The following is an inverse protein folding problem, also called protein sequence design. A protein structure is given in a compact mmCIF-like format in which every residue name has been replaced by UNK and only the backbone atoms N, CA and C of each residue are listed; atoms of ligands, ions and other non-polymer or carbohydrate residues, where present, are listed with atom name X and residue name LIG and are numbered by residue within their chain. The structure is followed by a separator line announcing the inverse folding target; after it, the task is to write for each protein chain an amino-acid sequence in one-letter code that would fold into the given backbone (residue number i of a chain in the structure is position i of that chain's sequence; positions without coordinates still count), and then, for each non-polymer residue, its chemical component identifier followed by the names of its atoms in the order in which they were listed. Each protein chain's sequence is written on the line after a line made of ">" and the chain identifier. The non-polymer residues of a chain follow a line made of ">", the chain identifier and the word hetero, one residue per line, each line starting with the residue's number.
data_IF_905536804457
#
_entry.id   IF_905536804457
#
_cell.length_a   1.000
_cell.length_b   1.000
_cell.length_c   1.000
_cell.angle_alpha   90.00
_cell.angle_beta   90.00
_cell.angle_gamma   90.00
#
_symmetry.space_group_name_H-M   'P 1'
#
loop_
_entity.id
_entity.type
_entity.pdbx_description
1 polymer ?
#
# COMPACT_ATOMS: atom_id res chain seq x y z
N UNK A 1 -49.60 -2.56 67.29
CA UNK A 1 -49.43 -2.57 66.02
C UNK A 1 -48.54 -1.86 65.36
N UNK A 2 -47.57 -2.60 64.80
CA UNK A 2 -46.06 -2.22 64.13
C UNK A 2 -45.92 -2.52 62.93
N UNK A 3 -46.06 -1.47 61.89
CA UNK A 3 -45.96 -1.72 60.24
C UNK A 3 -44.38 -1.89 60.20
N UNK A 4 -44.04 -2.97 59.27
CA UNK A 4 -42.84 -2.87 58.51
C UNK A 4 -43.23 -2.92 57.07
N UNK A 5 -41.35 -1.59 56.93
CA UNK A 5 -41.54 -0.81 55.57
C UNK A 5 -40.29 -1.67 54.85
N UNK A 6 -40.79 -2.50 53.48
CA UNK A 6 -39.77 -3.02 53.10
C UNK A 6 -38.99 -2.00 52.12
N UNK A 7 -37.66 -1.54 51.93
CA UNK A 7 -37.43 -0.98 50.77
C UNK A 7 -36.83 -1.75 49.98
N UNK A 8 -37.34 -1.59 48.26
CA UNK A 8 -37.06 -2.25 47.73
C UNK A 8 -35.57 -1.69 47.03
N UNK A 9 -34.42 -1.93 46.97
CA UNK A 9 -33.20 -1.46 46.42
C UNK A 9 -33.11 -2.06 44.85
N UNK A 10 -33.61 -1.23 44.39
CA UNK A 10 -33.71 -1.68 42.47
C UNK A 10 -32.27 -1.26 41.97
N UNK A 11 -31.96 -2.43 42.00
CA UNK A 11 -30.13 -2.42 41.06
C UNK A 11 -29.98 -1.99 39.86
N UNK A 12 -29.70 -1.13 39.15
CA UNK A 12 -29.60 -0.83 37.52
C UNK A 12 -28.54 -1.32 37.23
N UNK A 13 -28.63 -2.32 36.99
CA UNK A 13 -27.37 -3.52 35.91
C UNK A 13 -27.36 -2.13 34.53
N UNK A 14 -26.38 -1.93 34.28
CA UNK A 14 -25.98 -0.56 33.27
C UNK A 14 -25.46 -1.97 32.29
N UNK A 15 -26.44 -2.81 31.27
CA UNK A 15 -25.85 -3.16 30.15
C UNK A 15 -24.65 -2.52 29.53
N UNK A 16 -23.94 -2.38 29.24
CA UNK A 16 -22.68 -2.13 28.02
C UNK A 16 -23.59 -2.78 26.95
N UNK A 17 -24.16 -2.32 25.74
CA UNK A 17 -23.93 -2.45 24.80
C UNK A 17 -23.21 -2.21 24.17
N UNK A 18 -22.24 -3.36 23.75
CA UNK A 18 -21.31 -3.60 22.96
C UNK A 18 -21.84 -3.37 21.32
N UNK A 19 -21.48 -2.34 21.11
CA UNK A 19 -21.44 -1.90 19.38
C UNK A 19 -20.93 -3.45 18.24
N UNK A 20 -21.70 -4.41 18.11
CA UNK A 20 -21.49 -5.58 17.67
C UNK A 20 -20.55 -4.69 16.65
N UNK A 21 -19.81 -5.29 16.20
CA UNK A 21 -18.42 -5.06 15.18
C UNK A 21 -19.08 -5.43 13.81
N UNK A 22 -19.11 -5.20 12.84
CA UNK A 22 -19.73 -5.53 11.66
C UNK A 22 -19.26 -7.07 11.09
N UNK A 23 -19.80 -7.45 10.22
CA UNK A 23 -19.47 -8.68 9.61
C UNK A 23 -18.56 -8.70 8.81
N UNK A 24 -17.61 -10.08 8.57
CA UNK A 24 -16.48 -9.59 7.64
C UNK A 24 -16.58 -9.82 6.13
N UNK A 25 -16.32 -8.48 5.73
CA UNK A 25 -16.25 -8.37 4.18
C UNK A 25 -16.10 -9.82 3.28
N UNK A 26 -15.24 -10.60 3.72
CA UNK A 26 -14.73 -11.90 2.85
C UNK A 26 -14.23 -12.35 4.38
N UNK A 27 -15.22 -13.57 4.25
CA UNK A 27 -14.89 -14.97 5.20
C UNK A 27 -15.03 -16.20 4.24
N UNK A 28 -14.12 -17.21 3.99
CA UNK A 28 -14.36 -18.24 3.71
C UNK A 28 -15.07 -19.58 4.99
N UNK A 29 -14.88 -20.86 3.96
CA UNK A 29 -15.96 -21.78 5.25
C UNK A 29 -14.89 -22.19 6.19
N UNK A 30 -14.63 -22.97 7.35
CA UNK A 30 -13.82 -23.56 8.51
C UNK A 30 -13.29 -24.66 7.92
N UNK A 31 -12.40 -24.65 8.40
CA UNK A 31 -11.07 -25.88 8.10
C UNK A 31 -9.94 -25.33 7.46
N UNK A 32 -9.35 -24.35 8.17
CA UNK A 32 -7.49 -24.07 6.94
C UNK A 32 -7.10 -23.04 8.10
N UNK A 33 -5.93 -22.64 7.30
CA UNK A 33 -5.04 -21.40 7.82
C UNK A 33 -5.89 -20.30 7.82
N UNK A 34 -5.89 -19.98 9.13
CA UNK A 34 -6.64 -18.81 9.03
C UNK A 34 -5.80 -17.14 9.33
N UNK A 35 -6.11 -16.37 8.29
CA UNK A 35 -5.40 -15.38 7.92
C UNK A 35 -6.69 -13.99 8.02
N UNK A 36 -6.09 -13.34 8.91
CA UNK A 36 -6.44 -12.00 9.32
C UNK A 36 -6.01 -10.40 8.17
N UNK A 37 -7.05 -9.50 8.05
CA UNK A 37 -6.94 -8.77 6.86
C UNK A 37 -8.01 -7.89 7.13
N UNK A 38 -7.21 -6.63 7.20
CA UNK A 38 -8.66 -5.30 7.15
C UNK A 38 -8.13 -4.21 6.14
N UNK A 39 -8.80 -3.77 5.51
CA UNK A 39 -8.47 -2.87 4.35
C UNK A 39 -10.08 -2.18 3.93
N UNK A 40 -9.66 -0.95 3.67
CA UNK A 40 -10.84 0.29 3.44
C UNK A 40 -11.53 -0.06 2.13
N UNK A 41 -12.28 -0.80 2.59
CA UNK A 41 -13.48 -1.39 1.20
C UNK A 41 -14.27 -0.65 1.01
N UNK A 42 -14.34 0.73 1.79
CA UNK A 42 -14.84 1.89 2.22
C UNK A 42 -14.05 3.43 2.14
N UNK A 43 -14.93 4.14 2.71
CA UNK A 43 -14.61 5.53 2.86
C UNK A 43 -13.29 6.45 1.99
N UNK A 44 -13.06 7.29 2.33
CA UNK A 44 -11.42 7.58 1.37
C UNK A 44 -11.08 7.15 0.45
N UNK A 45 -10.57 6.16 1.04
CA UNK A 45 -9.35 5.32 0.85
C UNK A 45 -9.89 4.04 -0.29
N UNK A 46 -11.11 3.78 -0.58
CA UNK A 46 -11.81 2.51 -0.91
C UNK A 46 -11.20 2.01 -2.12
N UNK A 47 -10.81 2.69 -3.07
CA UNK A 47 -10.06 1.98 -4.58
C UNK A 47 -8.93 1.02 -3.80
N UNK A 48 -8.02 1.07 -2.73
CA UNK A 48 -7.15 0.45 -2.33
C UNK A 48 -7.93 -0.66 -1.63
N UNK A 49 -9.34 -0.84 -1.85
CA UNK A 49 -10.48 -2.11 -1.07
C UNK A 49 -9.80 -3.61 -2.21
N UNK A 50 -9.69 -3.13 -3.57
CA UNK A 50 -8.85 -4.02 -4.57
C UNK A 50 -8.08 -4.54 -4.45
N UNK A 51 -7.16 -4.49 -3.47
CA UNK A 51 -5.90 -5.28 -3.14
C UNK A 51 -6.73 -6.58 -2.12
N UNK A 52 -7.40 -6.17 -1.02
CA UNK A 52 -8.19 -7.51 -0.26
C UNK A 52 -8.78 -7.97 -1.47
N UNK A 53 -9.06 -7.69 -2.09
CA UNK A 53 -10.35 -8.84 -2.91
C UNK A 53 -9.47 -9.40 -3.70
N UNK A 54 -8.60 -8.95 -4.22
CA UNK A 54 -7.81 -9.63 -5.31
C UNK A 54 -7.28 -10.57 -4.23
N UNK A 55 -6.55 -10.40 -3.24
CA UNK A 55 -5.79 -11.61 -1.93
C UNK A 55 -6.67 -12.81 -1.86
N UNK A 56 -7.94 -12.28 -1.64
CA UNK A 56 -9.16 -13.10 -1.33
C UNK A 56 -9.42 -14.28 -2.48
N UNK A 57 -9.50 -13.71 -3.55
CA UNK A 57 -9.74 -14.20 -4.58
C UNK A 57 -8.19 -15.31 -5.25
N UNK A 58 -7.13 -15.23 -4.92
CA UNK A 58 -6.05 -15.48 -5.19
C UNK A 58 -6.35 -17.22 -3.97
N UNK A 59 -6.51 -16.84 -2.53
CA UNK A 59 -6.58 -17.81 -1.81
C UNK A 59 -7.79 -19.02 -2.44
N UNK A 60 -9.00 -18.20 -2.90
CA UNK A 60 -9.85 -19.07 -3.46
C UNK A 60 -9.29 -20.09 -4.36
N UNK A 61 -8.74 -19.25 -5.19
CA UNK A 61 -8.28 -20.43 -6.76
C UNK A 61 -7.18 -21.30 -5.98
N UNK A 62 -5.97 -21.06 -4.69
CA UNK A 62 -5.18 -21.76 -4.22
C UNK A 62 -5.76 -22.47 -3.22
N UNK A 63 -7.20 -22.35 -3.24
CA UNK A 63 -7.77 -23.87 -2.17
C UNK A 63 -8.74 -24.81 -3.43
N UNK A 64 -9.15 -24.30 -4.63
CA UNK A 64 -9.53 -25.29 -5.57
C UNK A 64 -8.43 -26.13 -6.21
N UNK A 65 -7.04 -25.39 -5.95
CA UNK A 65 -5.59 -26.75 -6.03
C UNK A 65 -5.43 -27.12 -5.11
N UNK A 66 -6.13 -27.44 -4.37
CA UNK A 66 -5.38 -28.07 -2.95
C UNK A 66 -4.64 -27.71 -1.90
N UNK A 67 -5.07 -25.86 -1.82
CA UNK A 67 -4.59 -25.14 -0.87
C UNK A 67 -2.91 -25.33 -0.84
N UNK A 68 -2.20 -25.10 0.40
CA UNK A 68 -0.43 -24.98 0.92
C UNK A 68 -0.67 -26.57 1.58
N UNK A 69 0.68 -27.22 1.37
CA UNK A 69 0.78 -28.15 1.91
C UNK A 69 -0.57 -29.07 2.75
N UNK A 70 -1.01 -29.12 1.87
CA UNK A 70 -2.75 -29.81 2.27
C UNK A 70 -3.64 -28.91 3.18
N UNK A 71 -3.46 -28.05 3.41
CA UNK A 71 -4.55 -26.83 4.71
C UNK A 71 -4.78 -25.77 3.38
N UNK A 72 -5.87 -25.88 2.88
CA UNK A 72 -6.91 -25.08 2.86
C UNK A 72 -6.38 -23.60 3.62
N UNK A 73 -6.41 -22.03 2.81
CA UNK A 73 -6.55 -20.82 3.64
C UNK A 73 -7.76 -20.17 3.81
N UNK A 74 -8.09 -20.01 4.87
CA UNK A 74 -9.31 -19.51 5.41
C UNK A 74 -8.77 -17.37 5.30
N UNK A 75 -8.74 -16.98 4.41
CA UNK A 75 -9.01 -15.26 4.28
C UNK A 75 -10.25 -14.50 4.96
N UNK A 76 -9.83 -13.79 6.23
CA UNK A 76 -10.94 -13.36 6.68
C UNK A 76 -10.63 -11.89 6.85
N UNK A 77 -11.27 -10.95 5.95
CA UNK A 77 -10.71 -9.44 6.05
C UNK A 77 -12.04 -8.89 6.39
N UNK A 78 -12.20 -7.66 7.08
CA UNK A 78 -13.01 -6.74 7.61
C UNK A 78 -12.58 -5.32 6.55
N UNK A 79 -14.15 -4.28 6.62
CA UNK A 79 -13.89 -3.40 6.25
C UNK A 79 -13.33 -2.16 7.48
N UNK A 80 -12.43 -1.33 7.43
CA UNK A 80 -11.88 -0.48 8.37
C UNK A 80 -12.35 1.31 7.86
N UNK A 81 -13.25 1.18 7.10
CA UNK A 81 -14.09 2.40 6.69
C UNK A 81 -12.91 3.78 6.12
N UNK A 82 -11.71 3.41 5.96
CA UNK A 82 -10.19 4.26 5.96
C UNK A 82 -10.32 4.51 7.27
N UNK A 83 -10.62 4.52 8.67
CA UNK A 83 -10.57 4.87 9.82
C UNK A 83 -9.48 3.68 10.54
N UNK A 84 -8.43 4.23 11.17
CA UNK A 84 -7.01 3.69 12.23
C UNK A 84 -7.88 2.82 13.35
N UNK A 85 -8.80 3.89 13.91
CA UNK A 85 -9.00 3.23 15.22
C UNK A 85 -10.20 2.02 14.98
N UNK A 86 -11.14 2.00 13.93
CA UNK A 86 -11.83 0.98 13.55
C UNK A 86 -10.83 -0.38 13.14
N UNK A 87 -9.96 -0.01 12.50
CA UNK A 87 -8.70 -1.20 12.28
C UNK A 87 -8.36 -1.94 13.15
N UNK A 88 -8.19 -1.37 14.70
CA UNK A 88 -7.61 -1.21 15.87
C UNK A 88 -8.70 -2.56 16.27
N UNK A 89 -10.00 -2.46 16.65
CA UNK A 89 -11.26 -3.19 16.88
C UNK A 89 -10.88 -4.46 16.61
N UNK A 90 -11.30 -4.02 14.64
CA UNK A 90 -10.85 -5.34 13.93
C UNK A 90 -9.79 -5.89 14.40
N UNK A 91 -9.18 -5.53 13.94
CA UNK A 91 -7.82 -6.43 14.47
C UNK A 91 -8.30 -7.38 16.09
N UNK A 92 -8.15 -6.84 16.65
CA UNK A 92 -8.39 -7.34 17.82
C UNK A 92 -9.50 -8.77 17.89
N UNK A 93 -10.68 -8.23 17.07
CA UNK A 93 -11.60 -9.50 16.86
C UNK A 93 -11.02 -10.89 15.81
N UNK A 94 -10.11 -9.92 14.70
CA UNK A 94 -9.33 -10.99 14.09
C UNK A 94 -8.89 -11.93 14.46
N UNK A 95 -7.95 -11.42 16.21
CA UNK A 95 -7.37 -12.44 16.84
C UNK A 95 -7.64 -12.79 17.90
N UNK A 96 -8.83 -12.60 18.63
CA UNK A 96 -9.09 -12.48 20.00
C UNK A 96 -10.01 -13.45 19.75
N UNK A 97 -11.28 -13.56 18.39
CA UNK A 97 -12.23 -14.05 18.18
C UNK A 97 -11.92 -15.11 17.13
N UNK A 98 -12.12 -14.39 15.77
CA UNK A 98 -11.42 -14.97 14.95
C UNK A 98 -10.58 -16.18 14.89
N UNK A 99 -9.66 -16.15 15.74
CA UNK A 99 -8.61 -16.84 15.80
C UNK A 99 -6.82 -16.99 14.76
N UNK A 100 -7.04 -15.65 14.33
CA UNK A 100 -6.25 -15.88 13.02
C UNK A 100 -4.75 -16.01 13.56
N UNK A 101 -4.38 -16.51 12.70
CA UNK A 101 -2.65 -17.49 12.88
C UNK A 101 -2.11 -15.62 12.83
N UNK A 102 -2.59 -15.35 12.11
CA UNK A 102 -1.32 -13.72 11.97
C UNK A 102 -2.20 -12.84 10.93
N UNK A 103 -1.84 -11.65 10.90
CA UNK A 103 -2.28 -10.78 9.70
C UNK A 103 -1.55 -10.55 8.67
N UNK A 104 -2.30 -10.29 7.70
CA UNK A 104 -1.68 -9.95 6.26
C UNK A 104 -1.92 -9.10 5.16
N UNK A 105 -1.08 -8.57 4.59
CA UNK A 105 -1.42 -7.30 3.75
C UNK A 105 -2.34 -6.18 4.10
N UNK A 106 -2.82 -6.03 5.36
CA UNK A 106 -3.72 -4.93 5.66
C UNK A 106 -3.18 -3.74 5.34
N UNK A 107 -4.23 -2.69 4.84
CA UNK A 107 -3.72 -1.57 3.96
C UNK A 107 -3.35 -0.72 5.08
N UNK A 108 -2.24 0.78 4.36
CA UNK A 108 -2.58 2.09 5.11
C UNK A 108 -1.19 2.23 5.70
N UNK A 109 -0.85 3.39 5.96
CA UNK A 109 0.12 3.72 6.93
C UNK A 109 -0.53 3.74 8.62
N UNK A 110 -1.31 4.78 8.69
CA UNK A 110 -2.01 4.96 9.71
C UNK A 110 -2.58 3.82 10.82
N UNK A 111 -3.63 2.99 9.63
CA UNK A 111 -4.52 1.78 10.03
C UNK A 111 -3.37 0.70 10.92
N UNK A 112 -1.75 0.55 10.22
CA UNK A 112 -1.41 -0.92 10.68
C UNK A 112 -0.40 -0.18 11.74
N UNK A 113 0.06 1.29 11.97
CA UNK A 113 1.08 1.98 13.02
C UNK A 113 0.03 1.21 14.25
N UNK A 114 -1.54 1.64 13.87
CA UNK A 114 -2.39 1.51 15.54
C UNK A 114 -2.06 0.29 16.28
N UNK A 115 -2.52 -0.38 15.00
CA UNK A 115 -1.89 -1.93 15.42
C UNK A 115 -0.70 -2.74 15.89
N UNK A 116 0.10 -2.14 15.25
CA UNK A 116 1.69 -2.70 15.43
C UNK A 116 2.50 -3.17 16.53
N UNK A 117 2.28 -2.49 17.50
CA UNK A 117 2.43 -2.46 19.01
C UNK A 117 1.69 -4.05 19.75
N UNK A 118 0.34 -3.96 19.28
CA UNK A 118 -0.79 -4.88 19.84
C UNK A 118 0.02 -6.03 19.60
N UNK A 119 -0.19 -6.29 18.16
CA UNK A 119 0.58 -7.45 17.65
C UNK A 119 1.63 -7.80 17.78
N UNK A 120 2.96 -6.86 18.31
CA UNK A 120 3.93 -7.51 18.36
C UNK A 120 4.25 -8.16 19.69
N UNK A 121 3.37 -7.21 20.53
CA UNK A 121 3.36 -7.44 21.98
C UNK A 121 2.67 -9.39 22.27
N UNK A 122 1.73 -8.95 21.53
CA UNK A 122 1.20 -10.77 21.68
C UNK A 122 1.67 -11.88 20.44
N UNK A 123 2.99 -11.28 20.32
CA UNK A 123 3.78 -12.19 19.11
C UNK A 123 2.94 -12.71 17.75
N UNK A 124 2.13 -11.75 17.51
CA UNK A 124 1.49 -12.31 16.68
C UNK A 124 2.08 -11.82 15.14
N UNK A 125 2.41 -12.29 13.79
CA UNK A 125 3.05 -11.67 12.66
C UNK A 125 2.11 -11.02 12.01
N UNK A 126 2.42 -9.55 11.46
CA UNK A 126 1.96 -8.75 10.57
C UNK A 126 3.06 -8.64 9.46
N UNK A 127 2.38 -9.95 8.75
CA UNK A 127 3.14 -9.60 7.39
C UNK A 127 2.82 -8.97 6.23
N UNK A 128 3.37 -8.43 5.40
CA UNK A 128 3.56 -8.19 3.84
C UNK A 128 2.71 -6.86 4.42
N UNK A 129 2.44 -6.30 5.38
CA UNK A 129 1.79 -4.77 5.26
C UNK A 129 1.56 -3.80 3.94
N UNK A 130 0.78 -3.29 3.59
CA UNK A 130 0.69 -3.00 2.07
C UNK A 130 0.53 -0.82 2.41
N UNK A 131 1.69 -0.94 2.61
CA UNK A 131 2.23 0.21 2.87
C UNK A 131 4.34 0.35 2.37
N UNK A 132 4.31 1.36 2.07
CA UNK A 132 5.64 1.51 1.85
C UNK A 132 6.32 2.49 2.98
N UNK A 133 6.18 2.72 4.33
CA UNK A 133 6.85 3.47 5.14
C UNK A 133 7.76 2.88 5.99
N UNK A 134 9.06 3.09 6.14
CA UNK A 134 10.50 3.15 6.49
C UNK A 134 10.05 2.65 8.25
N UNK A 135 8.97 2.51 8.69
CA UNK A 135 9.29 2.24 9.61
C UNK A 135 8.78 1.01 10.29
N UNK A 136 8.57 0.12 8.75
CA UNK A 136 8.20 -1.16 8.68
C UNK A 136 9.63 -2.04 8.74
N UNK A 137 10.84 -1.60 8.43
CA UNK A 137 11.49 -1.85 8.11
C UNK A 137 12.72 -2.12 9.56
N UNK A 138 12.01 -2.23 11.04
CA UNK A 138 12.60 -2.23 12.16
C UNK A 138 12.57 -3.59 12.96
N UNK A 139 13.00 -4.29 12.64
CA UNK A 139 13.24 -5.75 12.63
C UNK A 139 13.75 -5.70 14.74
N UNK A 140 14.18 -4.43 15.06
CA UNK A 140 14.89 -4.80 16.13
C UNK A 140 13.85 -4.08 16.81
N UNK A 141 12.99 -3.35 17.09
CA UNK A 141 12.08 -2.96 18.31
C UNK A 141 10.84 -3.56 17.46
N UNK A 142 10.89 -4.31 16.85
CA UNK A 142 8.99 -4.46 15.82
C UNK A 142 9.89 -5.80 15.51
N UNK A 143 9.96 -6.99 15.44
CA UNK A 143 10.06 -8.65 15.15
C UNK A 143 9.60 -9.18 14.57
N UNK A 144 7.76 -8.67 15.07
CA UNK A 144 6.69 -9.26 14.04
C UNK A 144 5.72 -8.32 12.83
N UNK A 145 6.53 -7.81 12.63
CA UNK A 145 5.68 -6.60 11.46
C UNK A 145 7.16 -6.40 10.51
N UNK A 146 6.19 -6.49 9.10
CA UNK A 146 7.09 -6.71 7.99
C UNK A 146 6.21 -5.75 7.46
N UNK A 147 6.80 -5.16 6.52
CA UNK A 147 6.10 -4.53 4.96
C UNK A 147 6.60 -4.97 4.11
N UNK A 148 6.07 -4.94 2.57
CA UNK A 148 5.98 -5.30 1.15
C UNK A 148 6.06 -4.30 0.55
N UNK A 149 5.73 -3.75 0.02
CA UNK A 149 6.35 -2.31 -1.13
C UNK A 149 7.63 -1.75 -1.16
N UNK A 150 8.34 -1.29 -2.06
CA UNK A 150 9.07 -0.27 -2.03
C UNK A 150 9.19 0.66 -0.88
N UNK A 151 9.75 1.19 -0.23
CA UNK A 151 9.88 2.31 1.20
C UNK A 151 9.66 3.57 0.17
N UNK A 152 8.73 4.36 0.77
CA UNK A 152 8.32 5.56 0.49
C UNK A 152 9.45 6.60 0.05
N UNK A 153 10.28 6.58 1.44
CA UNK A 153 11.19 7.30 1.50
C UNK A 153 12.43 7.17 0.48
N UNK A 154 12.87 5.90 0.18
CA UNK A 154 13.84 5.63 -1.32
C UNK A 154 12.88 6.24 -2.44
N UNK A 155 11.73 5.77 -2.57
CA UNK A 155 10.96 6.84 -3.35
C UNK A 155 11.51 7.97 -3.87
N UNK A 156 11.05 9.13 -2.91
CA UNK A 156 11.51 10.47 -2.53
C UNK A 156 12.89 10.29 -2.50
N UNK A 157 13.56 9.71 -2.87
CA UNK A 157 15.29 9.86 -3.18
C UNK A 157 15.46 9.57 -4.35
N UNK A 158 14.65 8.97 -5.57
CA UNK A 158 14.70 8.47 -6.34
C UNK A 158 14.07 9.88 -7.15
N UNK A 159 13.20 10.96 -6.91
CA UNK A 159 12.39 11.42 -7.36
C UNK A 159 13.47 12.62 -7.24
N UNK A 160 14.03 13.05 -6.04
CA UNK A 160 15.41 14.05 -5.72
C UNK A 160 16.45 13.88 -6.65
N UNK A 161 16.70 12.67 -6.86
CA UNK A 161 17.65 12.33 -8.19
C UNK A 161 17.65 12.36 -9.34
N UNK A 162 16.16 12.47 -9.74
CA UNK A 162 16.05 12.91 -11.20
C UNK A 162 15.54 14.28 -11.54
N UNK A 163 15.22 14.83 -10.11
CA UNK A 163 14.90 16.19 -10.28
C UNK A 163 16.19 16.93 -10.42
N UNK A 164 17.41 16.79 -9.65
CA UNK A 164 18.37 17.41 -9.53
C UNK A 164 19.45 16.90 -11.30
N UNK A 165 19.19 15.73 -11.44
CA UNK A 165 20.07 15.70 -13.03
C UNK A 165 19.62 16.53 -14.10
N UNK A 166 17.90 16.73 -14.10
CA UNK A 166 17.23 17.04 -15.46
C UNK A 166 16.71 18.54 -15.15
N UNK A 167 16.39 19.03 -13.75
CA UNK A 167 15.65 20.38 -13.52
C UNK A 167 16.38 21.12 -12.35
N UNK A 168 17.46 21.04 -12.34
CA UNK A 168 18.67 21.34 -11.03
C UNK A 168 18.91 23.24 -10.59
N UNK A 169 17.52 23.91 -11.00
CA UNK A 169 17.64 25.21 -11.01
C UNK A 169 16.01 25.53 -11.10
N UNK A 170 14.99 24.81 -11.14
CA UNK A 170 13.97 24.76 -11.05
C UNK A 170 12.76 24.82 -9.34
N UNK A 171 12.34 25.35 -9.47
CA UNK A 171 11.33 25.72 -7.94
C UNK A 171 10.10 24.71 -7.81
N UNK A 172 10.65 23.69 -6.54
CA UNK A 172 9.73 22.76 -6.21
C UNK A 172 8.87 22.77 -5.47
N UNK A 173 7.25 22.35 -5.96
CA UNK A 173 6.36 22.40 -4.56
C UNK A 173 5.96 20.70 -4.31
N UNK A 174 5.68 21.04 -2.77
CA UNK A 174 5.10 19.28 -2.36
C UNK A 174 3.83 19.56 -2.13
N UNK A 175 2.91 18.38 -2.67
CA UNK A 175 1.12 18.91 -1.99
C UNK A 175 1.37 17.16 -1.43
N UNK A 176 1.00 17.23 -0.70
CA UNK A 176 1.22 16.15 0.29
C UNK A 176 0.24 15.68 1.30
N UNK A 177 -0.47 14.60 1.44
CA UNK A 177 -1.38 13.94 2.06
C UNK A 177 -0.67 13.95 3.99
N UNK A 178 -1.39 14.37 4.77
CA UNK A 178 -1.29 15.16 6.06
C UNK A 178 -1.19 14.05 7.28
N UNK A 179 -0.55 12.72 6.36
CA UNK A 179 -0.21 11.89 7.59
C UNK A 179 1.32 11.34 7.70
N UNK A 180 1.31 10.14 7.97
CA UNK A 180 2.70 9.34 7.99
C UNK A 180 3.28 8.82 6.75
N UNK A 181 2.07 8.39 5.76
CA UNK A 181 2.35 8.21 4.73
C UNK A 181 2.78 9.62 3.65
N UNK A 182 2.57 10.76 3.93
CA UNK A 182 3.10 11.74 3.04
C UNK A 182 4.21 12.36 3.30
N UNK A 183 4.28 12.32 4.91
CA UNK A 183 5.65 12.89 5.76
C UNK A 183 6.78 11.71 5.21
N UNK A 184 6.61 10.56 5.12
CA UNK A 184 7.89 9.36 4.71
C UNK A 184 8.11 9.69 3.45
N UNK A 185 7.54 10.19 2.40
CA UNK A 185 7.90 10.32 1.03
C UNK A 185 8.40 11.66 0.89
N UNK A 186 7.89 12.64 1.59
CA UNK A 186 8.58 14.21 1.44
C UNK A 186 9.70 14.13 2.06
N UNK A 187 9.90 13.51 3.29
CA UNK A 187 11.38 13.15 3.77
C UNK A 187 12.72 12.71 2.99
N UNK A 188 12.00 11.88 2.26
CA UNK A 188 12.81 11.13 1.05
C UNK A 188 13.25 11.74 0.03
N UNK A 189 12.48 12.81 -0.28
CA UNK A 189 12.75 13.81 -1.28
C UNK A 189 13.87 14.76 -0.74
N UNK A 190 13.36 15.51 0.83
CA UNK A 190 14.20 16.51 1.25
C UNK A 190 15.80 15.74 1.23
N UNK A 191 16.10 14.37 1.66
CA UNK A 191 17.20 13.88 2.27
C UNK A 191 17.79 13.56 0.68
N UNK A 192 17.25 12.86 -0.28
CA UNK A 192 18.02 13.31 -2.06
C UNK A 192 18.36 14.64 -2.25
N UNK A 193 17.64 15.50 -2.11
CA UNK A 193 18.09 16.71 -2.27
C UNK A 193 19.15 17.64 -1.49
N UNK A 194 19.34 17.21 -0.04
CA UNK A 194 20.53 17.41 0.25
C UNK A 194 20.33 18.48 0.27
N UNK A 195 22.09 19.34 0.33
CA UNK A 195 22.27 20.87 -0.21
C UNK A 195 20.88 21.55 -1.09
N UNK A 196 20.40 20.79 -2.02
CA UNK A 196 19.22 21.34 -3.06
C UNK A 196 18.14 21.21 -2.56
N UNK A 197 17.58 20.90 -1.32
CA UNK A 197 16.27 21.01 -0.93
C UNK A 197 15.91 22.62 -0.16
N UNK A 198 16.51 23.63 -1.04
CA UNK A 198 16.05 24.78 -1.02
C UNK A 198 15.42 25.23 -2.10
N UNK A 199 15.40 24.33 -2.73
CA UNK A 199 14.49 24.29 -4.43
C UNK A 199 12.98 24.13 -3.78
N UNK A 200 12.64 23.72 -2.91
CA UNK A 200 11.48 23.20 -2.43
C UNK A 200 11.09 24.98 -1.70
N UNK A 201 10.50 25.71 -2.69
CA UNK A 201 9.88 27.01 -2.23
C UNK A 201 8.40 27.01 -1.26
N UNK A 202 7.95 25.88 -1.79
CA UNK A 202 6.49 25.56 -0.81
C UNK A 202 6.35 23.49 -0.90
N UNK A 203 5.67 23.83 0.38
CA UNK A 203 4.50 22.93 0.67
C UNK A 203 3.35 22.85 0.81
N UNK A 204 2.10 22.39 1.19
CA UNK A 204 0.81 22.32 1.28
C UNK A 204 0.40 20.85 1.61
N UNK A 205 -0.25 20.43 2.48
CA UNK A 205 -0.58 19.61 2.92
C UNK A 205 -2.41 19.57 3.07
N UNK A 206 -2.61 18.37 2.69
CA UNK A 206 -3.97 17.62 2.86
C UNK A 206 -4.72 16.64 3.15
N UNK A 207 -5.86 16.85 3.76
CA UNK A 207 -6.42 15.41 4.94
C UNK A 207 -6.99 14.18 3.55
N UNK A 208 -6.40 13.24 3.82
CA UNK A 208 -7.39 12.21 2.92
C UNK A 208 -9.08 12.56 2.49
N UNK A 209 -9.71 12.90 3.67
CA UNK A 209 -10.87 13.35 3.40
C UNK A 209 -11.63 14.25 2.82
N UNK A 210 -10.53 15.07 2.37
CA UNK A 210 -10.62 16.68 1.83
C UNK A 210 -11.42 16.11 -0.04
N UNK A 211 -12.04 17.35 0.35
CA UNK A 211 -13.11 17.03 -1.40
C UNK A 211 -12.62 17.69 -2.44
N UNK A 212 -11.84 18.59 -2.02
CA UNK A 212 -10.91 19.88 -3.05
C UNK A 212 -9.90 20.36 -2.73
N UNK A 213 -8.93 20.41 -3.88
CA UNK A 213 -7.69 20.66 -3.37
C UNK A 213 -7.15 22.10 -4.66
N UNK A 214 -8.20 22.83 -4.68
CA UNK A 214 -8.14 24.18 -5.37
C UNK A 214 -7.30 25.00 -4.28
N UNK A 215 -7.80 25.18 -3.25
CA UNK A 215 -6.49 26.25 -2.82
C UNK A 215 -5.31 25.73 -2.35
N UNK A 216 -5.11 24.51 -1.91
CA UNK A 216 -3.58 23.89 -2.18
C UNK A 216 -2.62 24.43 -3.13
N UNK A 217 -3.63 24.05 -4.75
CA UNK A 217 -2.88 24.04 -5.70
C UNK A 217 -2.96 25.60 -6.33
N UNK A 218 -3.51 26.42 -5.74
CA UNK A 218 -3.85 28.14 -5.77
C UNK A 218 -2.26 28.66 -5.51
N UNK A 219 -1.95 28.40 -3.78
CA UNK A 219 -0.88 28.47 -2.72
C UNK A 219 0.29 28.17 -3.74
N UNK A 220 0.49 26.65 -4.64
CA UNK A 220 1.96 26.26 -5.90
C UNK A 220 2.17 26.93 -6.49
N UNK A 221 0.72 27.15 -7.14
CA UNK A 221 0.78 28.06 -8.54
C UNK A 221 1.56 29.68 -8.33
N UNK A 222 0.80 30.44 -7.21
CA UNK A 222 1.13 31.83 -6.67
C UNK A 222 2.64 31.98 -6.19
N UNK A 223 3.74 30.36 -5.82
CA UNK A 223 4.76 30.33 -5.55
C UNK A 223 5.70 30.38 -6.33
N UNK A 224 4.91 29.91 -7.90
CA UNK A 224 6.03 29.71 -9.10
C UNK A 224 6.73 28.59 -9.11
N UNK A 225 5.96 27.40 -8.39
CA UNK A 225 6.50 25.98 -8.63
C UNK A 225 6.03 25.82 -10.64
N UNK A 226 7.33 25.00 -10.37
CA UNK A 226 7.83 24.39 -12.12
C UNK A 226 7.86 23.40 -11.82
N UNK A 227 7.87 22.14 -10.36
CA UNK A 227 7.91 20.77 -10.38
C UNK A 227 6.72 21.15 -9.11
N UNK A 228 5.49 20.46 -9.46
CA UNK A 228 4.85 19.75 -8.41
C UNK A 228 5.46 17.78 -8.31
N UNK A 229 5.65 18.01 -6.89
CA UNK A 229 5.37 16.40 -6.70
C UNK A 229 4.26 16.15 -5.80
N UNK A 230 3.39 15.13 -5.75
CA UNK A 230 2.63 15.01 -5.46
C UNK A 230 2.31 13.85 -4.56
N UNK A 231 1.56 14.00 -3.40
CA UNK A 231 1.79 12.00 -2.62
C UNK A 231 0.63 11.95 -2.25
N UNK A 232 0.04 11.19 -2.38
CA UNK A 232 -1.63 10.78 -1.76
C UNK A 232 -2.63 9.76 -2.59
N UNK A 233 -3.70 9.96 -2.33
CA UNK A 233 -4.29 9.01 -2.92
C UNK A 233 -5.06 8.96 -4.25
N UNK A 234 -5.19 8.20 -5.20
CA UNK A 234 -5.16 7.84 -6.81
C UNK A 234 -6.21 9.51 -7.07
N UNK A 235 -7.68 9.44 -6.27
CA UNK A 235 -8.62 9.90 -6.63
C UNK A 235 -8.32 11.62 -6.68
N UNK A 236 -7.72 12.02 -5.42
CA UNK A 236 -7.03 13.46 -5.24
C UNK A 236 -5.99 13.57 -6.37
N UNK A 237 -4.81 12.90 -7.07
CA UNK A 237 -3.97 13.04 -8.19
C UNK A 237 -4.86 13.15 -9.58
N UNK A 238 -5.84 12.63 -9.96
CA UNK A 238 -7.16 12.59 -10.59
C UNK A 238 -7.84 14.52 -10.85
N UNK A 239 -7.98 14.87 -9.84
CA UNK A 239 -7.89 16.64 -9.25
C UNK A 239 -6.75 16.95 -9.72
N UNK A 240 -5.74 16.79 -9.45
CA UNK A 240 -4.55 17.91 -9.88
C UNK A 240 -4.04 17.70 -11.44
N UNK A 241 -4.22 16.31 -11.59
CA UNK A 241 -4.26 16.24 -13.04
C UNK A 241 -5.43 16.93 -13.99
N UNK A 242 -6.44 17.10 -13.74
CA UNK A 242 -7.55 17.81 -14.34
C UNK A 242 -7.02 19.25 -14.09
N UNK A 243 -7.11 19.51 -12.95
CA UNK A 243 -6.54 21.15 -12.50
C UNK A 243 -5.79 22.04 -13.44
N UNK A 244 -4.25 21.06 -13.51
CA UNK A 244 -3.36 21.26 -14.25
C UNK A 244 -3.99 21.18 -15.74
N UNK A 245 -4.75 20.10 -16.59
CA UNK A 245 -4.97 20.46 -18.07
C UNK A 245 -5.83 21.77 -18.27
N UNK A 246 -6.74 22.31 -17.47
CA UNK A 246 -7.48 23.24 -17.26
C UNK A 246 -7.11 24.58 -17.17
N UNK A 247 -6.06 24.67 -16.54
CA UNK A 247 -5.31 25.76 -16.39
C UNK A 247 -4.14 26.22 -17.06
N UNK A 248 -3.62 27.25 -17.21
CA UNK A 248 -2.24 28.02 -17.41
C UNK A 248 -0.77 27.43 -16.96
N UNK A 249 -1.27 26.92 -15.61
CA UNK A 249 -0.09 26.81 -15.13
C UNK A 249 0.52 25.33 -15.24
N UNK A 250 1.54 24.72 -16.08
CA UNK A 250 2.08 23.47 -16.52
C UNK A 250 3.35 23.16 -16.24
N UNK A 251 3.66 22.48 -14.52
CA UNK A 251 4.64 21.96 -13.76
C UNK A 251 5.27 20.91 -14.76
N UNK A 252 6.73 19.96 -14.15
CA UNK A 252 6.35 19.01 -14.31
C UNK A 252 5.87 18.26 -12.88
N UNK A 253 4.60 16.85 -13.37
CA UNK A 253 4.30 16.44 -12.40
C UNK A 253 4.96 15.39 -12.14
N UNK A 254 4.83 15.07 -11.13
CA UNK A 254 5.63 14.28 -10.00
C UNK A 254 4.77 13.09 -9.57
N UNK A 255 4.55 12.21 -9.65
CA UNK A 255 3.17 11.32 -8.72
C UNK A 255 3.82 10.04 -7.60
N UNK A 256 3.59 9.80 -6.68
CA UNK A 256 3.73 8.91 -5.54
C UNK A 256 3.37 7.67 -6.62
N UNK A 257 4.52 6.36 -6.51
CA UNK A 257 3.84 5.29 -7.10
C UNK A 257 2.22 4.82 -6.59
N UNK A 258 1.90 5.05 -5.41
CA UNK A 258 0.54 4.65 -4.87
C UNK A 258 -0.24 5.57 -6.07
N UNK A 259 -0.32 6.62 -5.81
CA UNK A 259 -1.28 7.62 -6.86
C UNK A 259 -1.08 7.55 -8.46
N UNK A 260 -0.16 6.66 -8.74
CA UNK A 260 0.19 6.50 -10.02
C UNK A 260 -0.79 5.53 -11.55
N UNK A 261 -1.60 5.43 -10.28
CA UNK A 261 -2.39 4.00 -11.27
C UNK A 261 -3.43 4.70 -12.75
N UNK A 262 -2.79 4.13 -13.45
CA UNK A 262 -3.50 4.38 -14.95
C UNK A 262 -5.03 4.04 -15.25
N UNK A 263 -5.53 3.33 -14.75
CA UNK A 263 -7.48 3.17 -14.10
C UNK A 263 -7.62 4.18 -13.25
N UNK A 264 -7.04 4.60 -11.81
CA UNK A 264 -7.56 5.29 -10.85
C UNK A 264 -7.23 6.52 -10.48
N UNK A 265 -6.52 7.25 -11.25
CA UNK A 265 -5.33 8.52 -11.49
C UNK A 265 -5.66 8.90 -13.11
N UNK A 266 -4.82 8.80 -13.73
CA UNK A 266 -4.52 9.27 -15.17
C UNK A 266 -5.59 9.12 -15.71
N UNK A 267 -6.25 8.43 -16.40
CA UNK A 267 -7.15 8.18 -16.83
C UNK A 267 -8.91 9.22 -16.27
N UNK A 268 -9.17 9.09 -15.20
CA UNK A 268 -10.17 9.70 -14.27
C UNK A 268 -9.66 11.60 -14.48
N UNK A 269 -8.38 11.56 -14.70
CA UNK A 269 -7.96 12.93 -14.51
C UNK A 269 -7.74 13.17 -16.05
N UNK A 270 -7.57 12.52 -16.94
CA UNK A 270 -6.93 12.88 -18.45
C UNK A 270 -6.30 12.30 -18.70
N UNK A 271 -6.19 11.61 -19.94
CA UNK A 271 -4.88 10.44 -20.30
C UNK A 271 -4.23 11.72 -20.91
N UNK A 272 -4.50 12.71 -22.02
CA UNK A 272 -3.74 14.21 -22.59
C UNK A 272 -3.29 14.60 -21.38
N UNK A 273 -4.03 15.13 -20.65
CA UNK A 273 -3.20 15.83 -19.32
C UNK A 273 -2.12 15.43 -18.34
N UNK A 274 -2.41 13.79 -18.72
CA UNK A 274 -1.47 12.79 -17.96
C UNK A 274 0.33 12.87 -18.76
N UNK A 275 0.33 13.39 -19.93
CA UNK A 275 1.54 12.76 -20.81
C UNK A 275 2.74 13.57 -20.67
N UNK A 276 3.72 13.12 -19.99
CA UNK A 276 5.23 13.63 -19.04
C UNK A 276 5.24 12.96 -17.87
N UNK A 277 3.85 13.12 -17.56
CA UNK A 277 3.81 12.44 -15.93
C UNK A 277 5.43 11.51 -15.45
N UNK A 278 5.73 11.90 -14.27
CA UNK A 278 6.87 11.18 -14.12
C UNK A 278 6.52 10.19 -12.47
N UNK A 279 6.63 8.79 -12.53
CA UNK A 279 6.39 8.28 -11.25
C UNK A 279 7.79 7.24 -11.24
N UNK A 280 7.27 6.08 -10.18
CA UNK A 280 7.95 5.33 -9.84
C UNK A 280 7.14 4.20 -10.18
N UNK A 281 7.81 2.80 -10.80
CA UNK A 281 6.43 1.09 -10.36
C UNK A 281 7.94 -0.24 -10.42
N UNK A 282 7.05 -0.79 -9.38
CA UNK A 282 7.99 -2.36 -9.83
C UNK A 282 7.04 -3.42 -9.86
N UNK A 283 5.83 -3.01 -10.45
CA UNK A 283 4.76 -4.06 -10.74
C UNK A 283 4.68 -3.66 -12.12
N UNK A 284 3.77 -4.64 -12.87
CA UNK A 284 3.75 -4.60 -14.12
C UNK A 284 2.25 -4.32 -13.95
N UNK A 285 2.16 -3.11 -14.82
CA UNK A 285 0.94 -2.47 -15.17
C UNK A 285 -0.50 -3.24 -16.03
N UNK A 286 -1.85 -3.73 -15.45
CA UNK A 286 -2.48 -4.48 -16.47
C UNK A 286 -3.12 -3.66 -17.48
N UNK A 287 -2.89 -2.02 -17.29
CA UNK A 287 -3.86 -1.42 -18.76
C UNK A 287 -2.58 -0.88 -19.55
N UNK A 288 -1.31 -1.86 -19.11
CA UNK A 288 -0.33 -1.14 -20.27
C UNK A 288 0.20 -2.09 -21.23
N UNK A 289 -0.15 -1.84 -22.66
CA UNK A 289 -0.34 -2.71 -23.64
C UNK A 289 1.41 -2.83 -24.03
N UNK A 290 2.62 -2.64 -23.11
CA UNK A 290 3.52 -3.07 -22.92
C UNK A 290 3.55 -5.06 -22.51
N UNK A 291 3.01 -4.99 -22.02
CA UNK A 291 2.44 -6.42 -21.09
C UNK A 291 1.69 -7.59 -21.94
N UNK A 292 1.00 -7.25 -22.77
CA UNK A 292 -0.11 -8.37 -23.38
C UNK A 292 0.15 -9.38 -23.97
N UNK A 293 1.78 -9.66 -24.42
CA UNK A 293 2.51 -11.03 -24.82
C UNK A 293 2.95 -11.65 -23.81
N UNK A 294 3.07 -10.63 -22.35
CA UNK A 294 3.62 -11.15 -21.47
C UNK A 294 2.92 -12.41 -20.59
N UNK A 295 3.35 -13.77 -20.64
CA UNK A 295 2.85 -14.90 -20.01
C UNK A 295 1.81 -14.72 -18.38
N UNK A 296 2.73 -14.32 -17.76
CA UNK A 296 2.52 -14.12 -16.99
C UNK A 296 1.33 -13.12 -16.19
N UNK A 297 1.34 -12.60 -17.05
CA UNK A 297 0.27 -11.16 -17.50
C UNK A 297 -1.06 -11.70 -18.18
N UNK A 298 -0.92 -12.55 -18.62
CA UNK A 298 -1.86 -13.37 -19.30
C UNK A 298 -2.34 -14.46 -18.03
N UNK A 299 -1.45 -15.34 -17.32
CA UNK A 299 -2.23 -15.63 -16.22
C UNK A 299 -3.09 -14.69 -15.34
N UNK A 300 -2.03 -13.83 -14.99
CA UNK A 300 -2.95 -13.09 -13.70
C UNK A 300 -4.62 -12.69 -14.93
N UNK A 301 -4.61 -12.03 -16.29
CA UNK A 301 -5.76 -11.59 -17.06
C UNK A 301 -6.85 -13.11 -16.97
N UNK A 302 -6.33 -14.11 -16.58
CA UNK A 302 -7.04 -15.48 -16.50
C UNK A 302 -7.45 -15.88 -15.39
N UNK A 303 -6.55 -15.45 -14.04
CA UNK A 303 -7.36 -15.38 -13.15
C UNK A 303 -7.94 -14.62 -12.64
N UNK A 304 -8.29 -13.17 -12.97
CA UNK A 304 -9.16 -12.12 -12.77
C UNK A 304 -10.37 -12.53 -13.48
N UNK A 305 -10.26 -13.28 -14.80
CA UNK A 305 -11.82 -14.21 -15.43
C UNK A 305 -12.38 -14.51 -14.44
N UNK A 306 -11.66 -15.76 -13.58
CA UNK A 306 -12.28 -16.65 -13.45
C UNK A 306 -12.59 -16.61 -11.92
N UNK A 307 -12.03 -16.09 -10.93
CA UNK A 307 -11.79 -15.80 -9.79
C UNK A 307 -12.30 -13.99 -9.28
N UNK A 308 -12.09 -12.97 -9.90
CA UNK A 308 -12.30 -12.02 -9.43
C UNK A 308 -12.80 -10.65 -11.04
N UNK A 309 -14.07 -12.09 -11.74
CA UNK A 309 -14.44 -11.43 -12.49
C UNK A 309 -15.05 -9.87 -12.68
N UNK A 310 -15.69 -9.26 -11.16
CA UNK A 310 -16.13 -8.18 -11.12
C UNK A 310 -15.02 -6.86 -10.52
N UNK A 311 -13.78 -7.34 -10.73
CA UNK A 311 -12.38 -6.79 -10.49
C UNK A 311 -11.82 -5.95 -11.76
N UNK A 312 -11.89 -4.86 -11.63
CA UNK A 312 -11.16 -3.98 -12.70
C UNK A 312 -9.79 -4.66 -12.95
N UNK A 313 -9.15 -5.73 -14.15
CA UNK A 313 -8.55 -5.79 -14.54
C UNK A 313 -7.46 -5.11 -14.85
N UNK A 314 -7.37 -3.95 -15.28
CA UNK A 314 -6.81 -2.53 -15.60
C UNK A 314 -6.21 -1.90 -14.37
N UNK A 315 -6.85 -2.55 -12.83
CA UNK A 315 -6.31 -1.42 -11.44
C UNK A 315 -5.36 -2.43 -11.19
N UNK A 316 -4.04 -1.64 -11.47
CA UNK A 316 -2.56 -1.96 -10.51
C UNK A 316 -2.64 -2.35 -9.05
N UNK A 317 -4.12 -2.20 -8.52
CA UNK A 317 -4.16 -2.89 -7.01
C UNK A 317 -4.40 -4.22 -7.16
N UNK A 318 -5.15 -5.00 -8.09
CA UNK A 318 -5.74 -6.11 -8.20
C UNK A 318 -4.15 -6.55 -8.23
N UNK A 319 -3.36 -6.05 -9.07
CA UNK A 319 -1.71 -6.77 -9.50
C UNK A 319 -0.98 -7.07 -8.75
N UNK A 320 -1.43 -5.65 -7.70
CA UNK A 320 -0.53 -5.85 -6.21
C UNK A 320 -1.04 -6.90 -5.14
N UNK A 321 -2.45 -7.15 -5.14
CA UNK A 321 -2.83 -8.13 -4.15
C UNK A 321 -2.86 -9.21 -4.84
N UNK A 322 -2.74 -9.79 -5.90
CA UNK A 322 -2.04 -11.20 -6.70
C UNK A 322 -0.90 -11.47 -6.47
N UNK A 323 -0.03 -10.30 -6.24
CA UNK A 323 1.65 -10.08 -5.84
C UNK A 323 2.27 -10.24 -4.52
N UNK A 324 1.32 -9.79 -4.03
CA UNK A 324 1.30 -10.11 -2.48
C UNK A 324 0.99 -11.19 -2.03
N UNK A 325 0.20 -12.09 -2.42
CA UNK A 325 -0.21 -13.39 -1.95
C UNK A 325 0.39 -14.24 -2.56
N UNK A 326 0.97 -14.23 -3.82
CA UNK A 326 2.11 -15.06 -4.51
C UNK A 326 3.31 -15.05 -3.50
N UNK A 327 3.81 -13.96 -3.08
CA UNK A 327 4.86 -14.03 -1.85
C UNK A 327 4.73 -14.55 -0.48
N UNK A 328 3.71 -14.66 0.02
CA UNK A 328 2.93 -14.78 1.44
C UNK A 328 3.08 -16.66 0.97
N UNK A 329 2.49 -17.30 -0.57
CA UNK A 329 2.61 -18.29 -0.52
C UNK A 329 3.30 -19.23 -0.42
N UNK A 330 4.80 -18.63 -1.08
CA UNK A 330 5.89 -18.89 -1.00
C UNK A 330 6.52 -18.97 0.33
N UNK A 331 5.92 -18.22 1.19
CA UNK A 331 6.55 -18.17 2.79
C UNK A 331 5.99 -19.47 3.53
N UNK A 332 4.24 -19.47 3.00
CA UNK A 332 3.95 -20.71 4.13
C UNK A 332 4.05 -21.78 3.45
N UNK A 333 4.81 -21.92 1.82
CA UNK A 333 5.26 -23.33 1.28
C UNK A 333 6.60 -23.48 2.12
N UNK A 334 7.41 -22.71 2.25
CA UNK A 334 8.60 -23.00 2.99
C UNK A 334 8.36 -23.47 4.51
N UNK A 335 7.25 -22.96 5.26
CA UNK A 335 7.18 -23.50 6.50
C UNK A 335 6.81 -25.16 6.71
N UNK A 336 6.26 -25.52 5.14
CA UNK A 336 6.30 -27.18 5.53
C UNK A 336 5.02 -27.50 6.41
N UNK A 337 5.20 -28.48 7.50
CA UNK A 337 4.14 -28.69 8.26
C UNK A 337 3.97 -27.93 9.54
N UNK A 338 5.18 -26.80 9.87
CA UNK A 338 4.80 -26.44 10.88
C UNK A 338 4.44 -24.75 10.64
N UNK A 339 3.61 -24.32 10.73
CA UNK A 339 2.62 -23.07 10.68
C UNK A 339 2.37 -22.54 12.14
N UNK A 340 3.70 -22.84 12.85
CA UNK A 340 3.94 -21.64 14.10
C UNK A 340 3.88 -20.16 13.85
N UNK A 341 3.50 -19.44 14.53
CA UNK A 341 4.08 -18.23 14.32
C UNK A 341 5.52 -17.62 14.07
N UNK A 342 6.04 -18.53 15.10
CA UNK A 342 7.48 -18.18 15.09
C UNK A 342 8.05 -18.75 13.68
N UNK A 343 8.01 -20.05 13.09
CA UNK A 343 8.30 -20.84 11.71
C UNK A 343 7.73 -19.72 10.68
N UNK A 344 6.65 -19.35 11.00
CA UNK A 344 6.26 -18.36 9.79
C UNK A 344 6.93 -17.40 9.53
N UNK A 345 6.76 -16.41 10.34
CA UNK A 345 7.80 -15.56 10.78
C UNK A 345 9.57 -15.25 10.43
N UNK A 346 9.98 -16.86 11.22
CA UNK A 346 10.97 -17.12 10.18
C UNK A 346 11.30 -17.06 9.18
N UNK A 347 10.08 -18.22 8.33
CA UNK A 347 10.44 -17.89 6.56
C UNK A 347 9.96 -16.86 5.89
N UNK A 348 9.16 -16.10 6.55
CA UNK A 348 9.09 -14.33 6.25
C UNK A 348 10.35 -13.75 5.64
N UNK A 349 11.25 -13.72 7.06
CA UNK A 349 12.77 -13.32 7.27
C UNK A 349 13.57 -14.30 6.01
N UNK A 350 13.35 -14.95 5.36
CA UNK A 350 14.22 -15.74 4.58
C UNK A 350 14.14 -15.75 3.57
N UNK A 351 13.35 -15.31 2.88
CA UNK A 351 13.04 -14.99 1.14
C UNK A 351 14.32 -14.87 0.20
N UNK A 352 14.39 -15.43 -0.89
CA UNK A 352 15.85 -15.20 -1.15
C UNK A 352 15.13 -15.33 -2.66
N UNK A 353 15.74 -14.71 -3.38
CA UNK A 353 15.43 -13.99 -4.32
C UNK A 353 14.10 -14.51 -5.15
N UNK A 354 12.94 -14.44 -4.63
CA UNK A 354 11.75 -15.23 -4.78
C UNK A 354 11.43 -13.90 -5.82
N UNK A 355 10.75 -14.12 -6.86
CA UNK A 355 9.98 -13.38 -8.05
C UNK A 355 8.44 -13.51 -8.38
N UNK A 356 7.99 -12.22 -7.78
CA UNK A 356 6.42 -12.46 -8.17
C UNK A 356 6.18 -12.58 -9.58
N UNK A 357 5.24 -13.49 -10.10
CA UNK A 357 5.26 -13.35 -11.30
C UNK A 357 4.91 -11.93 -12.11
N UNK A 358 4.27 -10.70 -11.37
CA UNK A 358 3.88 -9.95 -11.85
C UNK A 358 4.61 -8.61 -11.50
N UNK A 359 5.88 -8.64 -10.95
CA UNK A 359 6.77 -7.70 -10.61
C UNK A 359 7.84 -7.11 -11.73
N UNK A 360 8.15 -6.31 -12.30
CA UNK A 360 8.97 -6.00 -13.08
C UNK A 360 10.33 -6.85 -13.31
N UNK A 361 10.77 -6.82 -14.93
CA UNK A 361 11.86 -7.81 -14.31
C UNK A 361 13.12 -7.21 -14.04
N UNK A 362 14.04 -8.23 -13.25
CA UNK A 362 14.96 -7.73 -12.50
C UNK A 362 14.90 -7.36 -10.89
N UNK A 363 13.18 -7.40 -10.71
CA UNK A 363 13.44 -7.37 -9.19
C UNK A 363 12.86 -8.56 -8.40
N UNK A 364 13.29 -8.32 -7.49
CA UNK A 364 13.62 -10.05 -6.82
C UNK A 364 13.24 -9.09 -4.95
N UNK A 365 12.45 -10.43 -4.32
CA UNK A 365 11.91 -10.02 -3.07
C UNK A 365 12.99 -10.85 -1.93
N UNK A 366 13.23 -10.31 -1.59
CA UNK A 366 15.02 -10.50 -0.54
C UNK A 366 14.34 -10.23 0.56
N UNK A 367 14.47 -11.03 2.15
CA UNK A 367 14.41 -10.72 2.99
C UNK A 367 15.25 -11.33 4.00
N UNK A 368 15.34 -11.06 5.05
CA UNK A 368 16.82 -11.23 6.21
C UNK A 368 16.39 -11.30 7.45
N UNK A 369 16.83 -11.53 8.46
CA UNK A 369 16.60 -11.10 9.63
C UNK A 369 17.04 -10.21 10.35
N UNK A 370 17.46 -9.44 9.54
CA UNK A 370 18.16 -7.73 9.93
C UNK A 370 17.85 -6.94 8.85
N UNK A 371 16.91 -6.94 7.23
CA UNK A 371 16.31 -6.41 6.81
C UNK A 371 14.62 -6.82 6.09
N UNK A 372 13.92 -6.30 6.91
CA UNK A 372 12.44 -6.35 6.44
C UNK A 372 11.79 -5.63 5.12
N UNK A 373 12.63 -5.37 4.10
CA UNK A 373 12.07 -4.65 2.96
C UNK A 373 12.22 -5.98 2.20
N UNK A 374 11.36 -6.39 1.50
CA UNK A 374 11.10 -7.35 0.84
C UNK A 374 11.72 -7.08 -0.48
N UNK A 375 10.53 -5.92 -1.03
CA UNK A 375 10.94 -5.49 -2.36
C UNK A 375 11.50 -4.12 -2.25
N UNK A 376 12.61 -3.87 -2.83
CA UNK A 376 14.02 -2.92 -2.41
C UNK A 376 13.84 -2.03 -3.78
N UNK A 377 13.60 -2.44 -4.93
CA UNK A 377 13.58 -1.65 -6.11
C UNK A 377 12.39 -1.72 -6.77
N UNK A 378 12.76 -0.50 -7.31
CA UNK A 378 11.99 0.28 -8.25
C UNK A 378 12.75 1.09 -9.56
N UNK A 379 11.76 1.32 -10.74
CA UNK A 379 12.01 1.94 -11.72
C UNK A 379 11.36 2.81 -11.80
N UNK A 380 12.19 4.16 -12.13
CA UNK A 380 11.44 5.61 -12.52
C UNK A 380 10.85 4.87 -14.03
N UNK A 381 9.93 6.08 -14.23
CA UNK A 381 8.88 5.88 -15.88
C UNK A 381 8.72 7.20 -16.12
N UNK A 382 8.11 7.44 -17.28
CA UNK A 382 7.18 8.67 -17.67
C UNK A 382 6.47 8.29 -18.48
N UNK A 383 5.51 8.79 -18.27
CA UNK A 383 3.92 8.88 -18.81
C UNK A 383 3.50 9.15 -20.66
N UNK A 384 4.00 7.81 -21.53
CA UNK A 384 3.51 8.71 -23.13
C UNK A 384 2.56 9.17 -23.43
N UNK A 385 1.02 8.75 -22.49
CA UNK A 385 -0.40 9.21 -23.02
C UNK A 385 -0.82 7.85 -23.35
N UNK A 386 -0.34 6.86 -23.16
CA UNK A 386 -0.62 5.52 -23.28
C UNK A 386 -0.18 3.79 -22.48
N UNK A 387 1.27 4.10 -22.22
CA UNK A 387 1.92 3.28 -21.55
C UNK A 387 2.81 4.39 -20.57
N UNK A 388 3.09 3.73 -19.44
CA UNK A 388 4.80 3.64 -18.42
C UNK A 388 6.04 3.53 -19.72
N UNK A 389 6.35 4.85 -20.19
CA UNK A 389 8.21 4.65 -20.72
C UNK A 389 9.19 4.30 -19.43
N UNK A 390 9.61 3.34 -19.27
CA UNK A 390 10.71 3.20 -18.23
C UNK A 390 12.05 4.71 -18.76
N UNK A 391 12.56 5.54 -17.56
CA UNK A 391 13.58 5.99 -17.47
C UNK A 391 14.98 5.53 -16.98
N UNK A 392 16.09 5.53 -17.49
CA UNK A 392 17.03 4.74 -16.80
C UNK A 392 17.12 3.08 -16.42
N UNK A 393 17.86 3.25 -15.08
CA UNK A 393 17.83 1.38 -14.64
C UNK A 393 17.06 1.77 -13.48
N UNK A 394 17.50 0.27 -12.63
CA UNK A 394 16.51 -0.13 -11.22
C UNK A 394 17.43 1.00 -10.80
N UNK A 395 16.52 1.38 -9.77
CA UNK A 395 17.07 1.92 -7.84
C UNK A 395 16.75 0.98 -7.04
N UNK A 396 18.13 0.73 -6.06
CA UNK A 396 17.27 -0.27 -4.71
C UNK A 396 17.25 0.72 -3.47
N UNK A 397 17.37 0.21 -2.67
CA UNK A 397 17.05 0.77 -1.28
C UNK A 397 17.98 1.35 -0.51
N UNK A 398 19.31 0.51 -1.31
CA UNK A 398 20.72 1.07 -0.72
C UNK A 398 20.85 2.63 -1.44
N UNK A 399 19.87 3.00 -2.25
CA UNK A 399 20.32 4.40 -3.36
C UNK A 399 20.28 5.44 -2.37
N UNK A 400 21.98 5.87 -1.77
CA UNK A 400 22.18 7.44 -1.31
C UNK A 400 22.62 8.05 -2.25
N UNK A 401 21.85 9.51 -2.26
CA UNK A 401 21.67 10.57 -3.36
C UNK A 401 23.90 10.55 -3.10
N UNK A 402 24.36 10.97 -3.71
CA UNK A 402 25.75 11.50 -4.18
C UNK A 402 26.92 10.21 -4.95
N UNK A 403 26.45 9.85 -6.28
CA UNK A 403 27.09 8.85 -6.91
C UNK A 403 26.74 8.86 -8.36
N UNK A 404 27.04 10.53 -8.86
CA UNK A 404 27.02 10.35 -10.21
C UNK A 404 27.10 9.07 -11.11
N UNK A 405 26.36 8.80 -11.88
CA UNK A 405 26.72 8.11 -13.31
C UNK A 405 25.29 8.17 -13.47
N UNK A 406 25.69 9.14 -14.47
CA UNK A 406 25.23 9.39 -16.04
C UNK A 406 26.16 9.02 -17.37
N UNK A 407 25.58 7.68 -17.70
CA UNK A 407 26.34 7.02 -18.53
C UNK A 407 24.69 6.86 -19.53
#
# INVERSE_FOLDING_TARGET
>A
MTRWIATFAASLFATWSFAALGDPVLKPSDGGIRIGNVMPYTGALAAFGAIGRAEAAYFQMLNEHGGINGHNVEFISYDDSSDPLEAMDLTRNLVETENALFVFGSFGTPSNLVVRKYLNDKHIPQLFVASGDDQWANPRDFPWTMGWPPAFRTEGRIYANYIQAYYSEKKIGVLWQNDEFGRDLFRGLEEGLGDAARMIVTDTAFDATDRSLDQQLDVLHNSGVEILVFDGAPAMAAQVIRHLGESDWHPVLVLDNAAASIANALRPGGLENSIGVISTAFLKDGSDPAWKDDIAMKEYLSFMDKYYPEGDKEDIYTVFGYAVAQTLVQVLKQCGDDLSRENVMKQAQSLKDFRSSVTLPGIAITTSPTDFRPVKEMRLVQFDGRTWQPIGQLFDSAFTSGAGNAH
#
